data_IF_414884353795
#
_entry.id   IF_414884353795
#
_cell.length_a   1.000
_cell.length_b   1.000
_cell.length_c   1.000
_cell.angle_alpha   90.00
_cell.angle_beta   90.00
_cell.angle_gamma   90.00
#
_symmetry.space_group_name_H-M   'P 1'
#
loop_
_entity.id
_entity.type
_entity.pdbx_description
1 polymer ?
#
# COMPACT_ATOMS: atom_id res chain seq x y z
N UNK A 1 -22.58 26.62 -35.93
CA UNK A 1 -21.92 26.01 -36.87
C UNK A 1 -20.19 26.91 -37.01
N UNK A 2 -19.48 26.17 -36.82
CA UNK A 2 -18.42 26.77 -36.36
C UNK A 2 -17.41 27.49 -37.57
N UNK A 3 -16.92 28.44 -37.46
CA UNK A 3 -15.73 29.19 -39.03
C UNK A 3 -14.40 28.33 -39.52
N UNK A 4 -14.29 27.72 -40.48
CA UNK A 4 -13.14 26.89 -40.56
C UNK A 4 -12.60 26.80 -41.88
N UNK A 5 -11.66 26.71 -42.51
CA UNK A 5 -10.53 27.16 -43.18
C UNK A 5 -9.58 25.69 -43.39
N UNK A 6 -9.73 25.41 -44.74
CA UNK A 6 -8.49 24.21 -45.44
C UNK A 6 -6.99 24.82 -45.21
N UNK A 7 -5.91 24.78 -44.92
CA UNK A 7 -4.64 25.21 -45.11
C UNK A 7 -3.47 23.87 -45.77
N UNK A 8 -2.68 24.22 -46.45
CA UNK A 8 -1.69 23.15 -47.17
C UNK A 8 -0.68 23.39 -45.86
N UNK A 9 -0.21 21.94 -45.70
CA UNK A 9 0.87 21.92 -44.83
C UNK A 9 1.90 20.62 -45.15
N UNK A 10 3.36 20.84 -45.40
CA UNK A 10 3.76 19.94 -46.08
C UNK A 10 3.26 18.54 -46.73
N UNK A 11 2.82 19.39 -47.65
CA UNK A 11 1.96 18.71 -48.85
C UNK A 11 0.35 17.77 -48.49
N UNK A 12 0.02 18.25 -46.78
CA UNK A 12 -1.18 17.80 -46.76
C UNK A 12 -2.01 18.54 -46.04
N UNK A 13 -3.80 18.21 -46.36
CA UNK A 13 -4.29 18.89 -45.93
C UNK A 13 -4.65 19.19 -44.63
N UNK A 14 -4.71 20.40 -44.04
CA UNK A 14 -5.26 20.41 -42.72
C UNK A 14 -6.63 21.01 -42.25
N UNK A 15 -7.74 20.92 -41.36
CA UNK A 15 -8.57 21.75 -41.54
C UNK A 15 -7.80 22.93 -40.35
N UNK A 16 -9.20 23.88 -40.60
CA UNK A 16 -8.30 24.65 -39.33
C UNK A 16 -9.79 25.44 -38.85
N UNK A 17 -9.81 25.02 -37.36
CA UNK A 17 -11.49 25.47 -37.16
C UNK A 17 -11.30 26.61 -35.85
N UNK A 18 -11.66 28.26 -35.88
CA UNK A 18 -11.91 28.78 -35.43
C UNK A 18 -13.35 29.16 -34.46
N UNK A 19 -12.82 29.18 -33.18
CA UNK A 19 -14.17 28.66 -32.54
C UNK A 19 -13.83 29.86 -30.99
N UNK A 20 -14.95 30.32 -30.38
CA UNK A 20 -14.89 31.63 -28.90
C UNK A 20 -14.92 29.95 -27.92
N UNK A 21 -14.08 30.73 -27.19
CA UNK A 21 -14.21 29.70 -25.79
C UNK A 21 -15.40 30.21 -24.83
N UNK A 22 -15.49 29.47 -23.81
CA UNK A 22 -16.48 30.58 -23.36
C UNK A 22 -16.45 31.68 -22.12
N UNK A 23 -14.79 32.50 -22.22
CA UNK A 23 -14.59 33.13 -22.28
C UNK A 23 -14.84 34.40 -23.53
N UNK A 24 -15.09 33.94 -24.01
CA UNK A 24 -15.34 35.10 -25.70
C UNK A 24 -13.83 35.18 -26.85
N UNK A 25 -12.93 34.40 -26.15
CA UNK A 25 -11.60 34.70 -26.53
C UNK A 25 -11.72 33.84 -28.25
N UNK A 26 -11.52 34.47 -28.93
CA UNK A 26 -11.24 33.16 -30.51
C UNK A 26 -9.85 32.21 -29.89
N UNK A 27 -10.02 31.09 -30.23
CA UNK A 27 -9.03 30.15 -30.12
C UNK A 27 -8.97 29.36 -31.59
N UNK A 28 -8.36 28.55 -32.13
CA UNK A 28 -8.08 27.65 -33.50
C UNK A 28 -7.48 26.57 -33.40
N UNK A 29 -8.09 25.41 -33.62
CA UNK A 29 -7.89 24.12 -33.88
C UNK A 29 -7.50 23.68 -34.84
N UNK A 30 -5.98 23.06 -35.16
CA UNK A 30 -5.72 22.59 -36.59
C UNK A 30 -6.16 20.76 -36.10
N UNK A 31 -6.46 20.32 -37.47
CA UNK A 31 -6.99 19.00 -37.46
C UNK A 31 -6.34 18.72 -39.02
N UNK A 32 -5.40 17.51 -38.68
CA UNK A 32 -4.80 16.61 -39.93
C UNK A 32 -6.01 16.00 -40.88
N UNK A 33 -6.11 15.97 -41.57
CA UNK A 33 -6.99 15.82 -42.77
C UNK A 33 -6.50 14.06 -43.27
N UNK A 34 -5.09 14.08 -43.00
CA UNK A 34 -4.25 13.06 -43.82
C UNK A 34 -4.24 12.93 -45.01
N UNK A 35 -5.30 13.82 -46.07
CA UNK A 35 -4.77 13.95 -47.32
C UNK A 35 -3.79 14.61 -48.08
N UNK A 36 -3.28 13.95 -49.60
CA UNK A 36 -2.41 15.12 -49.94
C UNK A 36 -2.91 15.76 -50.61
N UNK A 37 -2.01 16.85 -50.94
CA UNK A 37 -2.70 18.00 -52.07
C UNK A 37 -3.22 17.44 -53.18
N UNK A 38 -2.42 16.52 -54.21
CA UNK A 38 -3.00 16.31 -55.76
C UNK A 38 -4.22 15.42 -55.34
N UNK A 39 -4.84 16.09 -56.00
CA UNK A 39 -6.49 15.34 -56.48
C UNK A 39 -7.18 15.19 -55.51
N UNK A 40 -7.35 15.50 -53.78
CA UNK A 40 -7.90 15.78 -52.91
C UNK A 40 -8.52 16.53 -52.37
N UNK A 41 -9.19 18.08 -53.25
CA UNK A 41 -9.21 18.92 -52.50
C UNK A 41 -10.84 19.04 -52.29
N UNK A 42 -11.99 18.14 -53.31
CA UNK A 42 -13.32 18.06 -52.79
C UNK A 42 -13.22 17.13 -51.65
N UNK A 43 -12.15 16.10 -51.50
CA UNK A 43 -12.75 15.43 -50.47
C UNK A 43 -12.34 16.07 -48.94
N UNK A 44 -11.28 17.22 -49.28
CA UNK A 44 -11.08 17.82 -48.39
C UNK A 44 -12.26 18.88 -47.21
N UNK A 45 -12.44 19.39 -48.44
CA UNK A 45 -13.61 20.21 -48.29
C UNK A 45 -15.06 19.61 -47.69
N UNK A 46 -15.69 18.20 -48.35
CA UNK A 46 -16.28 18.12 -47.67
C UNK A 46 -15.72 17.59 -46.16
N UNK A 47 -14.89 17.18 -45.68
CA UNK A 47 -14.34 16.53 -44.86
C UNK A 47 -14.24 18.02 -43.77
N UNK A 48 -14.20 19.00 -43.97
CA UNK A 48 -14.21 20.38 -43.40
C UNK A 48 -15.28 20.40 -43.31
N UNK A 49 -16.29 20.35 -44.18
CA UNK A 49 -17.75 20.72 -44.25
C UNK A 49 -18.32 19.61 -42.48
N UNK A 50 -17.99 18.65 -42.70
CA UNK A 50 -18.48 17.64 -41.77
C UNK A 50 -18.07 18.14 -40.43
N UNK A 51 -16.85 18.32 -40.28
CA UNK A 51 -15.80 18.60 -38.84
C UNK A 51 -16.56 19.94 -38.34
N UNK A 52 -16.55 21.28 -39.24
CA UNK A 52 -17.24 22.23 -39.09
C UNK A 52 -18.76 22.18 -38.41
N UNK A 53 -19.61 20.83 -39.04
CA UNK A 53 -21.21 20.23 -38.14
C UNK A 53 -21.05 19.71 -37.39
N UNK A 54 -19.82 18.65 -36.71
CA UNK A 54 -19.47 18.01 -35.51
C UNK A 54 -19.07 18.54 -34.33
N UNK A 55 -17.81 19.53 -35.03
CA UNK A 55 -17.33 20.42 -33.82
C UNK A 55 -17.97 21.34 -32.87
N UNK A 56 -17.58 20.11 -31.97
CA UNK A 56 -18.12 21.15 -30.33
C UNK A 56 -16.68 21.54 -29.93
N UNK A 57 -16.88 22.98 -29.63
CA UNK A 57 -15.52 23.41 -28.95
C UNK A 57 -15.64 22.65 -27.88
N UNK A 58 -13.98 22.56 -27.39
CA UNK A 58 -13.54 22.09 -26.52
C UNK A 58 -14.44 22.89 -24.51
N UNK A 59 -15.19 22.15 -24.10
CA UNK A 59 -15.70 22.40 -23.20
C UNK A 59 -14.69 23.02 -21.92
N UNK A 60 -14.78 24.11 -21.76
CA UNK A 60 -13.81 24.60 -21.08
C UNK A 60 -14.27 24.68 -19.53
N UNK A 61 -13.77 23.94 -18.59
CA UNK A 61 -14.43 24.07 -17.29
C UNK A 61 -14.30 25.41 -17.17
N UNK A 62 -15.89 26.04 -16.81
CA UNK A 62 -15.73 27.27 -16.46
C UNK A 62 -17.23 27.67 -15.95
N UNK A 63 -17.37 26.51 -14.40
CA UNK A 63 -17.94 26.36 -13.78
C UNK A 63 -18.02 27.01 -12.49
N UNK A 64 -18.12 27.68 -11.37
CA UNK A 64 -18.19 28.48 -10.33
C UNK A 64 -17.10 27.37 -9.07
N UNK A 65 -17.52 25.87 -9.36
CA UNK A 65 -16.51 25.70 -8.88
C UNK A 65 -15.44 25.16 -8.83
N UNK A 66 -14.79 26.02 -9.95
CA UNK A 66 -13.27 25.99 -10.30
C UNK A 66 -12.78 27.13 -9.23
N UNK A 67 -13.24 28.12 -8.65
CA UNK A 67 -13.06 28.97 -8.04
C UNK A 67 -12.66 29.25 -6.46
N UNK A 68 -13.04 27.74 -5.91
CA UNK A 68 -12.99 27.55 -5.00
C UNK A 68 -11.48 27.19 -4.09
N UNK A 69 -11.44 27.66 -3.39
CA UNK A 69 -10.41 27.57 -2.64
C UNK A 69 -9.67 26.02 -2.41
N UNK A 70 -8.24 25.92 -3.16
CA UNK A 70 -8.07 24.28 -3.35
C UNK A 70 -8.17 23.72 -1.99
N UNK A 71 -7.53 23.82 -0.77
CA UNK A 71 -8.24 23.91 0.71
C UNK A 71 -9.42 23.31 0.74
N UNK A 72 -10.61 23.89 0.37
CA UNK A 72 -12.30 23.81 0.66
C UNK A 72 -12.37 22.14 -0.18
N UNK A 73 -11.75 22.59 -1.44
CA UNK A 73 -11.78 21.19 -2.21
C UNK A 73 -11.85 19.84 -2.13
N UNK A 74 -10.57 19.84 -1.12
CA UNK A 74 -9.98 19.05 -0.07
C UNK A 74 -10.72 18.37 0.27
N UNK A 75 -11.62 19.17 1.23
CA UNK A 75 -12.49 18.70 2.58
C UNK A 75 -13.79 18.22 1.55
N UNK A 76 -14.09 18.79 1.44
CA UNK A 76 -15.60 18.63 0.21
C UNK A 76 -15.16 17.25 -0.35
N UNK A 77 -14.00 16.85 -1.01
CA UNK A 77 -13.95 16.08 -1.60
C UNK A 77 -13.75 14.73 -0.90
N UNK A 78 -13.11 15.11 0.78
CA UNK A 78 -12.99 14.06 0.88
C UNK A 78 -14.27 13.00 1.76
N UNK A 79 -15.56 14.05 2.04
CA UNK A 79 -17.17 13.98 2.39
C UNK A 79 -17.29 12.91 1.23
N UNK A 80 -16.96 13.16 -0.25
CA UNK A 80 -17.45 12.64 -1.06
C UNK A 80 -16.93 11.14 -0.94
N UNK A 81 -15.72 11.06 -0.51
CA UNK A 81 -14.61 10.07 -0.93
C UNK A 81 -15.12 9.00 0.42
N UNK A 82 -15.75 9.68 1.52
CA UNK A 82 -16.18 8.73 2.84
C UNK A 82 -16.68 7.54 2.34
N UNK A 83 -17.63 6.98 1.80
CA UNK A 83 -18.30 5.74 1.10
C UNK A 83 -17.94 5.34 0.47
N UNK A 84 -16.33 5.35 -0.70
CA UNK A 84 -16.12 4.79 -0.85
C UNK A 84 -14.80 4.08 -0.68
N UNK A 85 -14.15 4.97 0.70
CA UNK A 85 -12.72 4.39 1.01
C UNK A 85 -12.85 3.70 2.24
N UNK A 86 -12.24 2.37 2.94
CA UNK A 86 -12.15 1.85 3.70
C UNK A 86 -12.07 3.04 5.25
N UNK A 87 -12.07 2.78 6.20
CA UNK A 87 -12.32 3.04 7.18
C UNK A 87 -11.16 3.63 7.75
N UNK A 88 -9.97 2.95 7.82
CA UNK A 88 -8.72 2.89 8.05
C UNK A 88 -8.05 4.12 6.77
N UNK A 89 -8.27 4.04 5.62
CA UNK A 89 -7.84 5.18 4.34
C UNK A 89 -8.17 6.06 5.07
N UNK A 90 -9.90 6.50 4.77
CA UNK A 90 -10.79 7.96 5.34
C UNK A 90 -9.64 8.08 6.52
N UNK A 91 -9.28 7.73 7.68
CA UNK A 91 -9.41 8.38 8.68
C UNK A 91 -7.66 8.63 7.93
N UNK A 92 -6.57 8.11 8.12
CA UNK A 92 -5.34 8.42 7.21
C UNK A 92 -5.48 9.92 6.30
N UNK A 93 -6.35 10.28 5.64
CA UNK A 93 -6.54 10.86 4.45
C UNK A 93 -6.92 12.29 5.24
N UNK A 94 -7.93 11.60 6.33
CA UNK A 94 -8.55 13.00 7.16
C UNK A 94 -7.05 13.67 7.89
N UNK A 95 -6.54 12.62 8.78
CA UNK A 95 -5.66 13.03 9.64
C UNK A 95 -4.45 14.12 8.46
N UNK A 96 -3.93 13.47 7.29
CA UNK A 96 -3.26 13.70 6.45
C UNK A 96 -3.67 15.84 6.17
N UNK A 97 -4.66 15.91 5.48
CA UNK A 97 -5.71 16.54 5.30
C UNK A 97 -5.89 18.19 6.11
N UNK A 98 -6.63 17.40 7.44
CA UNK A 98 -6.36 18.28 8.48
C UNK A 98 -5.81 19.02 9.49
N UNK A 99 -4.19 18.17 9.16
CA UNK A 99 -3.01 18.16 10.16
C UNK A 99 -2.24 19.32 9.03
N UNK A 100 -1.98 18.87 8.28
CA UNK A 100 -0.43 19.32 7.67
C UNK A 100 -1.09 20.31 5.78
N UNK A 101 -1.97 19.54 5.00
CA UNK A 101 -2.13 19.55 3.78
C UNK A 101 -3.20 20.83 3.28
N UNK A 102 -4.32 20.82 4.36
CA UNK A 102 -5.39 21.99 4.50
C UNK A 102 -4.27 23.07 4.92
N UNK A 103 -3.98 23.37 6.31
CA UNK A 103 -3.58 24.80 6.96
C UNK A 103 -2.44 24.81 5.79
N UNK A 104 -1.74 24.30 4.97
CA UNK A 104 -0.54 24.75 4.14
C UNK A 104 -1.24 25.63 2.71
N UNK A 105 -2.16 24.89 2.51
CA UNK A 105 -2.80 25.57 1.12
C UNK A 105 -3.82 26.55 1.48
N UNK A 106 -4.60 26.65 2.64
CA UNK A 106 -5.23 27.84 2.90
C UNK A 106 -4.81 29.21 2.84
N UNK A 107 -3.14 28.87 3.46
CA UNK A 107 -2.36 30.24 3.97
C UNK A 107 -2.48 30.75 2.36
N UNK A 108 -1.88 29.89 1.46
CA UNK A 108 -1.66 30.33 0.13
C UNK A 108 -2.91 30.68 -0.66
N UNK A 109 -4.03 30.71 -0.06
CA UNK A 109 -5.05 30.98 -0.72
C UNK A 109 -5.47 30.80 -2.57
N UNK A 110 -4.71 29.82 -2.96
CA UNK A 110 -5.32 29.29 -3.72
C UNK A 110 -5.73 28.52 -4.33
N UNK A 111 -7.09 28.96 -5.28
CA UNK A 111 -8.10 28.38 -6.10
C UNK A 111 -7.42 26.79 -6.78
N UNK A 112 -8.97 26.10 -7.13
CA UNK A 112 -8.42 24.63 -7.76
C UNK A 112 -7.98 24.91 -9.18
N UNK A 113 -8.39 25.92 -9.58
CA UNK A 113 -8.12 26.51 -11.16
C UNK A 113 -6.46 27.23 -11.30
N UNK A 114 -6.25 27.74 -10.08
CA UNK A 114 -4.40 28.59 -10.39
C UNK A 114 -3.59 27.42 -9.82
N UNK A 115 -3.99 26.03 -8.82
CA UNK A 115 -3.61 24.91 -8.89
C UNK A 115 -2.61 24.52 -9.77
N UNK A 116 -0.96 24.69 -9.82
CA UNK A 116 -0.36 24.17 -10.73
C UNK A 116 1.20 22.93 -10.03
N UNK A 117 1.37 22.57 -10.65
CA UNK A 117 2.71 21.40 -10.60
C UNK A 117 3.76 22.04 -9.68
N UNK A 118 4.01 23.51 -9.71
CA UNK A 118 5.27 23.75 -8.88
C UNK A 118 4.69 24.24 -7.46
N UNK A 119 3.69 24.38 -7.28
CA UNK A 119 2.83 24.80 -6.31
C UNK A 119 2.88 23.25 -5.66
N UNK A 120 2.45 22.25 -5.48
CA UNK A 120 2.78 20.84 -5.14
C UNK A 120 4.37 21.02 -5.07
N UNK A 121 5.28 21.09 -6.21
CA UNK A 121 6.33 20.85 -5.50
C UNK A 121 7.07 21.49 -4.50
N UNK A 122 6.57 22.75 -4.68
CA UNK A 122 6.99 23.83 -3.10
C UNK A 122 6.92 23.31 -1.94
N UNK A 123 5.53 22.39 -1.81
CA UNK A 123 4.78 22.30 -0.61
C UNK A 123 5.48 21.08 -0.18
N UNK A 124 5.93 19.95 -1.29
CA UNK A 124 7.02 18.96 -1.00
C UNK A 124 8.33 18.79 -0.08
N UNK A 125 8.54 20.33 -1.10
CA UNK A 125 10.14 20.43 -0.93
C UNK A 125 10.40 21.33 0.32
N UNK A 126 9.33 22.20 0.70
CA UNK A 126 9.34 22.23 2.41
C UNK A 126 8.68 21.36 3.54
N UNK A 127 7.88 20.01 2.82
CA UNK A 127 7.54 18.91 3.36
C UNK A 127 8.83 18.31 3.93
N UNK A 128 9.39 17.40 3.08
CA UNK A 128 10.77 17.19 3.50
C UNK A 128 11.81 17.84 3.94
N UNK A 129 11.67 19.39 4.65
CA UNK A 129 12.19 19.53 5.89
C UNK A 129 11.69 19.00 6.83
N UNK A 130 10.57 18.76 7.11
CA UNK A 130 9.93 18.24 8.51
C UNK A 130 9.63 17.03 8.85
N UNK A 131 9.57 16.27 7.36
CA UNK A 131 8.57 15.07 8.02
C UNK A 131 9.87 14.08 6.41
N UNK A 132 9.61 12.53 6.86
CA UNK A 132 10.35 11.86 5.83
C UNK A 132 9.86 11.79 4.16
N UNK A 133 10.64 11.18 2.98
CA UNK A 133 10.27 11.22 1.91
C UNK A 133 8.94 10.15 2.12
N UNK A 134 8.81 9.05 2.99
CA UNK A 134 7.67 8.22 2.60
C UNK A 134 6.00 9.17 2.96
N UNK A 135 6.15 9.85 4.27
CA UNK A 135 5.17 11.19 4.79
C UNK A 135 5.38 11.27 3.50
N UNK A 136 5.60 12.34 2.82
CA UNK A 136 5.69 13.05 1.56
C UNK A 136 4.86 12.69 0.57
N UNK A 137 5.34 11.18 0.10
CA UNK A 137 4.88 10.18 -0.69
C UNK A 137 3.13 10.21 -0.36
N UNK A 138 2.89 9.74 0.74
CA UNK A 138 1.19 9.61 1.37
C UNK A 138 0.43 11.05 0.71
N UNK A 139 1.48 12.27 1.35
CA UNK A 139 0.55 13.30 0.76
C UNK A 139 0.32 13.35 -0.37
N UNK A 140 0.72 13.32 -1.36
CA UNK A 140 1.23 13.20 -3.02
C UNK A 140 -0.35 12.55 -3.04
N UNK A 141 0.01 11.27 -2.65
CA UNK A 141 -1.43 10.16 -3.01
C UNK A 141 -2.68 10.53 -2.54
N UNK A 142 -2.47 11.46 -1.72
CA UNK A 142 -3.81 12.43 -1.34
C UNK A 142 -4.42 12.87 -2.16
N UNK A 143 -3.33 14.02 -2.35
CA UNK A 143 -3.63 15.32 -3.29
C UNK A 143 -4.12 14.96 -4.57
N UNK A 144 -3.01 14.15 -5.24
CA UNK A 144 -3.16 12.92 -6.93
C UNK A 144 -4.98 12.69 -6.33
N UNK A 145 -5.11 11.54 -5.36
CA UNK A 145 -6.30 10.90 -5.48
C UNK A 145 -7.73 12.34 -5.76
N UNK A 146 -7.43 13.03 -5.14
CA UNK A 146 -8.48 14.36 -4.95
C UNK A 146 -8.24 14.75 -6.33
N UNK A 147 -7.46 15.05 -6.72
CA UNK A 147 -7.53 16.10 -8.24
C UNK A 147 -7.42 15.15 -9.45
N UNK A 148 -7.52 13.98 -9.20
CA UNK A 148 -7.55 12.97 -10.22
C UNK A 148 -9.31 13.13 -10.04
N UNK A 149 -10.20 12.99 -8.90
CA UNK A 149 -11.56 13.19 -9.08
C UNK A 149 -12.10 14.20 -9.69
N UNK A 150 -11.41 15.52 -9.56
CA UNK A 150 -11.75 16.95 -9.84
C UNK A 150 -11.75 16.56 -11.35
N UNK A 151 -10.94 15.94 -12.06
CA UNK A 151 -10.56 15.40 -13.98
C UNK A 151 -11.77 15.03 -13.89
N UNK A 152 -12.05 13.60 -13.44
CA UNK A 152 -13.46 12.87 -13.31
C UNK A 152 -14.63 13.61 -13.08
N UNK A 153 -14.59 14.12 -12.38
CA UNK A 153 -16.07 15.27 -13.00
C UNK A 153 -16.16 16.58 -13.36
N UNK A 154 -15.27 16.62 -14.00
CA UNK A 154 -14.67 17.87 -15.41
C UNK A 154 -14.35 19.22 -14.50
N UNK A 155 -14.33 19.24 -13.50
CA UNK A 155 -13.49 20.27 -12.63
C UNK A 155 -12.29 20.59 -12.63
N UNK A 156 -11.21 20.24 -13.67
CA UNK A 156 -10.28 20.20 -13.93
C UNK A 156 -9.87 19.47 -15.53
N UNK A 157 -8.83 20.38 -16.34
CA UNK A 157 -9.24 19.34 -17.58
C UNK A 157 -7.53 18.01 -17.53
N UNK A 158 -7.15 17.88 -16.25
CA UNK A 158 -6.10 17.53 -15.85
C UNK A 158 -5.58 17.34 -14.67
N UNK A 159 -4.73 16.39 -14.00
CA UNK A 159 -3.99 16.50 -12.49
C UNK A 159 -2.95 16.79 -12.55
N UNK A 160 -3.14 18.06 -12.23
CA UNK A 160 -1.46 18.88 -12.19
C UNK A 160 -0.09 17.68 -11.20
N UNK A 161 -0.89 17.08 -10.08
CA UNK A 161 -0.42 16.07 -9.38
C UNK A 161 0.57 15.19 -10.38
N UNK A 162 0.15 14.74 -11.80
CA UNK A 162 0.89 13.99 -12.42
C UNK A 162 2.48 14.43 -13.41
N UNK A 163 2.48 15.60 -13.07
CA UNK A 163 3.32 16.40 -13.23
C UNK A 163 4.68 16.92 -12.41
N UNK A 164 4.26 16.27 -10.86
CA UNK A 164 5.43 16.82 -10.10
C UNK A 164 6.24 15.52 -9.48
N UNK A 165 7.48 15.87 -9.64
CA UNK A 165 8.49 14.52 -8.98
C UNK A 165 8.53 14.67 -7.54
N UNK A 166 8.06 13.19 -6.97
CA UNK A 166 8.09 12.38 -6.19
C UNK A 166 9.59 12.34 -5.40
N UNK A 167 9.67 12.00 -4.14
CA UNK A 167 10.61 11.90 -3.88
C UNK A 167 10.41 10.53 -3.55
N UNK A 168 12.43 9.95 -3.74
CA UNK A 168 12.61 8.58 -3.24
C UNK A 168 12.12 7.96 -2.85
N UNK A 169 11.30 6.77 -2.45
CA UNK A 169 10.90 6.08 -1.02
C UNK A 169 12.12 5.24 -0.64
N UNK A 170 12.29 5.54 0.93
CA UNK A 170 13.62 5.32 1.72
C UNK A 170 13.09 3.87 1.68
N UNK A 171 13.87 2.73 1.46
CA UNK A 171 13.77 1.06 1.50
C UNK A 171 13.86 1.05 2.79
N UNK A 172 12.47 0.15 3.53
CA UNK A 172 12.85 -0.16 5.11
C UNK A 172 14.00 -1.58 5.34
N UNK A 173 14.93 -1.35 6.07
CA UNK A 173 15.25 -3.00 6.12
C UNK A 173 13.84 -3.58 7.53
N UNK A 174 13.73 -4.81 7.32
CA UNK A 174 12.99 -5.29 8.58
C UNK A 174 14.11 -5.34 9.56
N UNK A 175 13.95 -5.57 10.71
CA UNK A 175 14.49 -6.15 11.90
C UNK A 175 13.89 -7.71 12.20
N UNK A 176 14.93 -8.81 11.87
CA UNK A 176 14.62 -10.00 12.42
C UNK A 176 15.44 -10.53 13.63
N UNK A 177 14.98 -11.11 14.78
CA UNK A 177 15.17 -12.13 15.76
C UNK A 177 15.60 -13.25 15.70
N UNK A 178 16.63 -13.64 16.02
CA UNK A 178 17.47 -15.34 15.65
C UNK A 178 16.45 -15.93 16.46
N UNK A 179 16.54 -17.59 16.26
CA UNK A 179 15.93 -17.97 17.59
C UNK A 179 15.78 -18.28 18.96
N UNK A 180 17.14 -17.67 19.31
CA UNK A 180 18.02 -17.27 21.04
C UNK A 180 17.47 -15.94 21.22
N UNK A 181 17.08 -15.06 20.34
CA UNK A 181 16.34 -14.17 20.82
C UNK A 181 14.88 -14.32 20.78
N UNK A 182 14.35 -14.81 20.08
CA UNK A 182 12.85 -14.54 20.47
C UNK A 182 13.03 -16.11 21.42
N UNK A 183 13.52 -16.69 21.63
CA UNK A 183 13.48 -17.45 22.97
C UNK A 183 13.34 -16.73 24.21
N UNK A 184 14.36 -15.75 24.27
CA UNK A 184 14.75 -15.02 25.25
C UNK A 184 13.84 -14.25 25.32
N UNK A 185 13.06 -13.80 24.23
CA UNK A 185 11.47 -12.74 23.94
C UNK A 185 10.65 -13.46 24.84
N UNK A 186 10.31 -14.84 24.20
CA UNK A 186 9.24 -15.61 25.13
C UNK A 186 9.44 -15.79 26.59
N UNK A 187 10.30 -15.98 26.91
CA UNK A 187 10.60 -16.64 28.44
C UNK A 187 10.18 -14.53 29.35
N UNK A 188 10.46 -13.85 29.04
CA UNK A 188 10.51 -12.11 29.12
C UNK A 188 8.98 -12.26 29.22
N UNK A 189 8.34 -12.82 28.16
CA UNK A 189 6.76 -12.36 27.92
C UNK A 189 5.88 -13.36 29.10
N UNK A 190 6.57 -14.55 29.69
CA UNK A 190 5.69 -15.41 30.17
C UNK A 190 4.82 -14.51 31.77
N UNK A 191 3.73 -14.84 31.19
CA UNK A 191 2.41 -14.28 32.55
C UNK A 191 1.82 -12.73 32.05
N UNK A 192 2.51 -12.62 31.21
CA UNK A 192 2.32 -10.82 30.73
C UNK A 192 1.10 -10.62 29.45
N UNK A 193 -0.10 -9.97 29.56
CA UNK A 193 -0.97 -9.78 28.69
C UNK A 193 -0.56 -10.03 27.13
N UNK A 194 0.86 -9.47 27.22
CA UNK A 194 1.38 -9.90 25.83
C UNK A 194 2.01 -11.29 25.16
N UNK A 195 2.31 -12.43 26.12
CA UNK A 195 2.30 -13.28 26.05
C UNK A 195 1.50 -14.10 24.87
N UNK A 196 0.56 -14.79 24.70
CA UNK A 196 -0.15 -15.59 23.91
C UNK A 196 -0.39 -14.21 22.66
N UNK A 197 -0.88 -13.03 22.76
CA UNK A 197 -0.94 -12.51 21.38
C UNK A 197 0.65 -12.74 20.78
N UNK A 198 1.88 -12.73 21.35
CA UNK A 198 3.36 -12.22 20.48
C UNK A 198 3.23 -13.74 20.07
N UNK A 199 3.25 -15.06 20.91
CA UNK A 199 3.58 -16.53 19.91
C UNK A 199 2.74 -16.36 19.44
N UNK A 200 1.34 -15.95 18.99
CA UNK A 200 0.23 -16.26 17.99
C UNK A 200 0.72 -15.46 16.89
N UNK A 201 1.55 -14.27 17.13
CA UNK A 201 1.98 -13.61 15.85
C UNK A 201 3.21 -13.53 15.46
N UNK A 202 4.44 -14.60 16.54
CA UNK A 202 5.78 -14.72 16.08
C UNK A 202 5.36 -15.84 15.29
N UNK A 203 4.35 -16.96 16.02
CA UNK A 203 4.64 -18.34 15.03
C UNK A 203 3.53 -18.06 13.68
N UNK A 204 2.55 -17.76 13.98
CA UNK A 204 1.57 -18.29 12.56
C UNK A 204 1.94 -16.64 11.38
N UNK A 205 2.98 -15.69 11.86
CA UNK A 205 2.97 -14.42 11.48
C UNK A 205 2.19 -13.77 10.78
N UNK A 206 0.85 -13.90 12.19
CA UNK A 206 -0.23 -12.76 11.90
C UNK A 206 -0.01 -11.60 12.06
N UNK A 207 -0.50 -10.74 10.93
CA UNK A 207 -1.05 -9.01 11.69
C UNK A 207 -1.27 -8.67 13.04
N UNK A 208 -1.43 -7.67 13.83
CA UNK A 208 -1.69 -7.27 14.63
C UNK A 208 -3.64 -7.46 14.79
N UNK A 209 -3.51 -6.26 13.58
CA UNK A 209 -5.47 -7.07 13.13
C UNK A 209 -6.22 -8.30 13.32
N UNK A 210 -5.15 -9.17 13.05
CA UNK A 210 -5.54 -10.51 12.78
C UNK A 210 -5.55 -11.34 14.08
N UNK A 211 -4.63 -10.73 14.68
CA UNK A 211 -4.82 -11.40 16.36
C UNK A 211 -5.72 -10.91 16.73
N UNK A 212 -5.63 -9.65 17.25
CA UNK A 212 -6.67 -8.81 17.73
C UNK A 212 -7.95 -9.44 17.47
N UNK A 213 -8.40 -9.60 16.05
CA UNK A 213 -9.99 -10.08 15.31
C UNK A 213 -9.90 -11.58 15.72
N UNK A 214 -8.73 -12.10 15.84
CA UNK A 214 -9.16 -14.09 16.06
C UNK A 214 -10.25 -14.35 16.72
N UNK A 215 -11.10 -15.21 16.69
CA UNK A 215 -12.62 -15.80 17.48
C UNK A 215 -12.09 -17.00 17.86
N UNK A 216 -13.22 -17.78 18.68
CA UNK A 216 -12.89 -18.78 19.00
C UNK A 216 -13.37 -19.58 17.69
N UNK A 217 -14.47 -18.90 16.80
CA UNK A 217 -15.06 -20.07 15.31
C UNK A 217 -13.82 -19.98 14.29
N UNK A 218 -12.61 -19.54 14.62
CA UNK A 218 -11.62 -19.85 14.27
C UNK A 218 -10.87 -20.59 14.46
N UNK A 219 -10.96 -21.24 15.24
CA UNK A 219 -10.14 -22.46 15.85
C UNK A 219 -10.66 -23.60 16.22
N UNK A 220 -10.53 -24.73 15.27
CA UNK A 220 -10.97 -25.68 15.14
C UNK A 220 -10.09 -27.04 15.81
N UNK A 221 -10.49 -27.57 16.71
CA UNK A 221 -10.11 -28.02 17.90
C UNK A 221 -9.71 -29.62 17.38
N UNK A 222 -10.81 -29.88 16.88
CA UNK A 222 -11.01 -30.99 15.97
C UNK A 222 -10.00 -31.80 14.88
N UNK A 223 -10.60 -30.38 13.98
CA UNK A 223 -9.60 -30.59 13.07
C UNK A 223 -7.78 -30.31 13.33
N UNK A 224 -7.75 -29.63 14.02
CA UNK A 224 -6.62 -29.37 14.53
C UNK A 224 -6.21 -27.75 13.72
N UNK A 225 -7.10 -27.02 13.40
CA UNK A 225 -6.72 -26.06 12.38
C UNK A 225 -6.99 -24.64 13.23
N UNK A 226 -6.11 -23.31 12.58
CA UNK A 226 -6.77 -22.11 12.93
C UNK A 226 -6.49 -21.24 11.94
N UNK A 227 -7.86 -20.62 11.20
CA UNK A 227 -8.17 -19.77 10.23
C UNK A 227 -8.34 -18.55 10.44
N UNK A 228 -7.38 -17.54 9.69
CA UNK A 228 -7.42 -16.23 9.87
C UNK A 228 -8.65 -15.75 8.30
N UNK A 229 -10.12 -15.48 9.41
CA UNK A 229 -11.51 -15.17 8.87
C UNK A 229 -11.43 -13.45 8.90
N UNK A 230 -10.66 -12.67 9.99
CA UNK A 230 -10.88 -11.43 10.39
C UNK A 230 -10.52 -11.14 10.79
N UNK A 231 -10.15 -9.64 10.25
CA UNK A 231 -8.89 -8.35 11.12
C UNK A 231 -9.94 -7.22 11.43
N UNK A 232 -8.95 -6.55 12.51
CA UNK A 232 -9.58 -5.37 13.43
C UNK A 232 -8.73 -4.45 12.97
N UNK A 233 -9.25 -3.32 12.52
CA UNK A 233 -8.31 -1.82 12.13
C UNK A 233 -8.40 -1.00 12.67
N UNK A 234 -7.88 0.12 13.51
CA UNK A 234 -8.09 0.87 13.95
C UNK A 234 -7.35 2.25 13.59
N UNK A 235 -8.62 3.41 13.51
CA UNK A 235 -8.06 4.83 12.89
C UNK A 235 -8.58 5.76 13.93
N UNK A 236 -7.87 6.55 13.78
CA UNK A 236 -8.58 8.43 14.22
C UNK A 236 -9.78 8.93 13.42
N UNK A 237 -11.05 9.07 13.46
CA UNK A 237 -12.17 9.97 12.58
C UNK A 237 -12.58 11.05 13.38
N UNK A 238 -12.50 12.44 12.96
CA UNK A 238 -13.17 13.14 13.64
C UNK A 238 -12.59 13.41 15.20
N UNK A 239 -10.97 13.59 15.26
CA UNK A 239 -10.52 13.31 16.92
C UNK A 239 -10.93 11.72 17.63
N UNK A 240 -11.81 10.62 17.04
CA UNK A 240 -12.54 9.88 18.41
C UNK A 240 -11.76 8.77 17.65
N UNK A 241 -10.78 7.78 18.23
CA UNK A 241 -10.55 6.57 17.79
C UNK A 241 -11.56 5.49 17.72
N UNK A 242 -11.65 5.06 16.95
CA UNK A 242 -12.61 4.13 16.25
C UNK A 242 -11.99 2.88 15.63
N UNK A 243 -12.35 1.51 16.53
CA UNK A 243 -11.85 0.30 15.69
C UNK A 243 -12.73 -0.30 14.62
N UNK A 244 -12.65 -1.21 13.73
CA UNK A 244 -13.61 -1.77 12.91
C UNK A 244 -13.52 -3.14 12.41
N UNK A 245 -14.18 -3.87 12.71
CA UNK A 245 -14.15 -5.37 12.34
C UNK A 245 -14.45 -5.69 11.17
N UNK A 246 -13.64 -6.24 10.16
CA UNK A 246 -13.51 -6.43 8.86
C UNK A 246 -13.70 -8.29 8.64
N UNK A 247 -14.17 -8.73 7.91
CA UNK A 247 -13.78 -9.71 7.48
C UNK A 247 -12.98 -9.48 6.53
N UNK A 248 -11.92 -10.65 6.57
CA UNK A 248 -10.46 -10.57 5.95
C UNK A 248 -10.61 -10.34 4.50
N UNK A 249 -11.84 -10.37 3.64
CA UNK A 249 -12.21 -10.78 2.36
C UNK A 249 -11.72 -9.92 1.56
N UNK A 250 -10.43 -8.81 1.40
CA UNK A 250 -10.38 -7.88 0.85
C UNK A 250 -9.80 -8.40 -0.81
N UNK A 251 -8.51 -9.66 0.07
CA UNK A 251 -8.30 -10.61 -1.23
C UNK A 251 -8.16 -12.06 -0.62
N UNK A 252 -8.27 -12.77 -2.03
CA UNK A 252 -8.47 -14.40 -1.32
C UNK A 252 -7.49 -14.90 -0.91
N UNK A 253 -6.29 -14.51 -0.91
CA UNK A 253 -5.12 -15.09 -0.71
C UNK A 253 -5.02 -14.23 1.54
N UNK A 254 -5.76 -13.54 1.91
CA UNK A 254 -5.77 -13.27 3.19
C UNK A 254 -6.51 -14.20 3.95
N UNK A 255 -7.48 -14.89 3.03
CA UNK A 255 -8.73 -15.92 3.68
C UNK A 255 -7.13 -17.34 4.31
N UNK A 256 -6.61 -18.00 5.33
CA UNK A 256 -5.83 -18.88 5.04
C UNK A 256 -6.33 -20.09 6.46
N UNK A 257 -6.08 -20.82 5.94
CA UNK A 257 -6.05 -21.93 7.00
C UNK A 257 -4.89 -22.85 7.56
N UNK A 258 -4.74 -22.77 8.97
CA UNK A 258 -3.45 -23.04 9.14
C UNK A 258 -3.00 -24.61 9.88
N UNK A 259 -2.42 -25.30 10.47
CA UNK A 259 -2.10 -25.83 10.94
C UNK A 259 -2.46 -26.05 12.53
N UNK A 260 -3.15 -26.44 13.91
CA UNK A 260 -2.87 -25.85 15.08
C UNK A 260 -1.73 -26.55 15.49
N UNK A 261 -0.83 -26.18 15.94
CA UNK A 261 0.45 -26.56 16.25
C UNK A 261 -0.07 -26.63 17.70
N UNK A 262 0.69 -28.20 18.40
CA UNK A 262 0.21 -28.91 19.49
C UNK A 262 0.03 -27.80 20.63
N UNK A 263 1.12 -27.62 21.31
CA UNK A 263 1.22 -26.37 22.47
C UNK A 263 0.36 -25.02 22.52
N UNK A 264 -0.33 -24.84 20.87
CA UNK A 264 -1.46 -23.69 21.58
C UNK A 264 -2.90 -24.10 21.57
N UNK A 265 -2.64 -25.69 21.14
CA UNK A 265 -4.11 -26.01 21.68
C UNK A 265 -4.24 -26.17 22.86
N UNK A 266 -3.55 -26.26 24.19
CA UNK A 266 -3.33 -25.95 25.51
C UNK A 266 -3.69 -24.40 25.80
N UNK A 267 -2.47 -23.97 25.31
CA UNK A 267 -2.92 -22.44 25.73
C UNK A 267 -4.22 -21.85 25.63
N UNK A 268 -4.86 -22.30 23.85
CA UNK A 268 -6.17 -21.83 23.42
C UNK A 268 -7.36 -22.64 24.75
N UNK A 269 -7.02 -23.72 24.97
CA UNK A 269 -8.19 -23.76 26.06
C UNK A 269 -7.84 -23.67 27.28
N UNK A 270 -6.90 -23.21 27.91
CA UNK A 270 -6.81 -22.80 29.11
C UNK A 270 -7.51 -21.37 28.86
N UNK A 271 -7.21 -20.66 28.05
CA UNK A 271 -7.39 -19.29 27.50
C UNK A 271 -9.23 -19.08 27.53
N UNK A 272 -9.34 -20.08 27.42
CA UNK A 272 -11.20 -20.22 27.03
C UNK A 272 -11.40 -20.46 27.82
N UNK A 273 -11.12 -21.39 29.15
CA UNK A 273 -11.94 -21.93 30.32
C UNK A 273 -11.27 -20.68 31.16
N UNK A 274 -10.10 -20.25 31.51
CA UNK A 274 -10.57 -18.78 32.29
C UNK A 274 -11.44 -17.74 31.57
N UNK A 275 -12.15 -17.03 29.80
CA UNK A 275 -12.87 -16.41 29.83
C UNK A 275 -14.27 -16.56 30.47
N UNK A 276 -14.64 -18.47 30.34
CA UNK A 276 -15.76 -18.70 30.96
C UNK A 276 -16.15 -18.38 32.19
N UNK A 277 -14.74 -18.64 33.08
CA UNK A 277 -14.75 -18.43 34.41
C UNK A 277 -14.86 -17.15 35.13
N UNK A 278 -14.37 -15.99 34.17
CA UNK A 278 -14.50 -14.46 34.38
C UNK A 278 -15.90 -14.34 33.77
N UNK A 279 -16.76 -14.89 33.00
CA UNK A 279 -17.99 -14.28 32.80
C UNK A 279 -18.97 -14.51 34.30
N UNK A 280 -18.91 -16.45 34.41
CA UNK A 280 -19.44 -16.18 35.69
C UNK A 280 -19.10 -15.58 36.77
N UNK A 281 -17.83 -15.13 37.30
CA UNK A 281 -17.34 -14.33 38.17
C UNK A 281 -17.81 -13.02 38.14
N UNK A 282 -17.45 -12.34 37.04
CA UNK A 282 -18.04 -10.84 36.64
C UNK A 282 -19.64 -10.17 36.59
N UNK A 283 -20.34 -12.03 35.47
CA UNK A 283 -22.26 -11.58 35.83
C UNK A 283 -22.15 -10.53 34.94
N UNK A 284 -22.65 -9.65 35.18
CA UNK A 284 -23.26 -8.52 34.79
C UNK A 284 -22.56 -7.42 34.79
N UNK A 285 -21.18 -7.16 34.97
CA UNK A 285 -20.35 -6.72 35.03
C UNK A 285 -19.18 -7.04 33.73
N UNK A 286 -19.62 -8.11 33.09
CA UNK A 286 -19.00 -8.56 31.95
C UNK A 286 -19.42 -8.26 30.36
N UNK A 287 -18.26 -7.27 29.91
CA UNK A 287 -18.73 -6.93 28.70
C UNK A 287 -19.01 -8.64 27.43
N UNK A 288 -20.06 -8.57 27.23
CA UNK A 288 -20.78 -9.55 25.83
C UNK A 288 -20.36 -8.94 24.47
N UNK A 289 -20.11 -7.73 24.45
CA UNK A 289 -20.33 -6.75 23.21
C UNK A 289 -18.97 -7.98 22.04
N UNK A 290 -18.03 -8.30 23.15
CA UNK A 290 -16.67 -8.80 22.56
C UNK A 290 -16.69 -10.28 22.76
N UNK A 291 -17.79 -10.70 23.21
CA UNK A 291 -18.24 -12.46 23.31
C UNK A 291 -17.53 -13.46 22.16
N UNK A 292 -16.65 -14.26 21.93
CA UNK A 292 -16.65 -15.43 21.09
C UNK A 292 -14.95 -14.74 20.21
N UNK A 293 -14.42 -13.19 21.25
CA UNK A 293 -13.20 -13.43 20.69
C UNK A 293 -12.11 -13.78 21.64
N UNK A 294 -10.33 -14.14 20.84
CA UNK A 294 -9.94 -15.20 21.80
C UNK A 294 -9.40 -13.83 22.90
N UNK A 295 -9.08 -12.45 22.43
CA UNK A 295 -8.02 -12.19 23.04
C UNK A 295 -8.66 -10.67 23.48
N UNK A 296 -9.95 -10.95 25.03
CA UNK A 296 -10.43 -10.11 25.72
C UNK A 296 -9.62 -9.96 27.04
N UNK A 297 -9.97 -9.04 28.29
CA UNK A 297 -9.57 -8.98 29.60
C UNK A 297 -10.64 -9.36 30.50
N UNK A 298 -10.01 -9.87 31.41
CA UNK A 298 -11.18 -10.53 32.63
C UNK A 298 -12.43 -9.92 32.89
N UNK A 299 -12.76 -8.56 32.43
CA UNK A 299 -14.25 -7.91 32.09
C UNK A 299 -14.82 -8.21 30.84
N UNK A 300 -14.03 -9.24 29.62
CA UNK A 300 -14.62 -8.95 28.12
C UNK A 300 -14.39 -8.27 27.66
N UNK A 301 -13.58 -6.86 27.76
CA UNK A 301 -12.98 -6.15 26.52
C UNK A 301 -11.90 -6.24 25.98
N UNK A 302 -12.36 -6.16 24.17
CA UNK A 302 -11.35 -6.52 23.50
C UNK A 302 -10.08 -6.04 23.61
N UNK A 303 -8.73 -6.54 23.14
CA UNK A 303 -7.52 -6.13 23.38
C UNK A 303 -7.63 -4.60 22.37
N UNK A 304 -6.87 -3.73 21.97
CA UNK A 304 -6.87 -2.92 21.11
C UNK A 304 -5.75 -2.88 20.41
N UNK A 305 -6.25 -2.91 19.54
CA UNK A 305 -5.12 -2.95 18.15
C UNK A 305 -4.15 -2.04 18.44
N UNK A 306 -4.54 -0.85 18.93
CA UNK A 306 -2.99 0.24 19.64
C UNK A 306 -2.07 -0.27 21.02
N UNK A 307 -2.59 -1.70 21.45
CA UNK A 307 -2.18 -1.71 22.61
C UNK A 307 -0.89 -2.45 22.22
N UNK A 308 -1.07 -3.48 21.23
CA UNK A 308 0.34 -4.20 20.55
C UNK A 308 1.69 -3.88 20.04
N UNK A 309 0.96 -2.44 19.47
CA UNK A 309 1.60 -1.23 18.51
C UNK A 309 2.49 -0.49 20.04
N UNK A 310 2.15 -0.15 20.88
CA UNK A 310 2.66 0.95 22.28
C UNK A 310 3.47 0.05 22.68
N UNK A 311 2.49 -1.14 23.57
CA UNK A 311 3.17 -1.66 24.66
C UNK A 311 4.04 -2.91 24.26
N UNK A 312 4.38 -3.56 23.19
CA UNK A 312 5.37 -4.52 23.19
C UNK A 312 6.79 -4.01 22.82
N UNK A 313 6.70 -2.59 21.72
CA UNK A 313 8.10 -2.02 21.50
C UNK A 313 8.71 -1.97 23.05
N UNK A 314 7.67 -1.29 24.38
CA UNK A 314 8.20 -0.60 25.70
C UNK A 314 8.79 -1.47 26.08
N UNK A 315 7.75 -2.95 26.41
CA UNK A 315 7.76 -3.95 26.90
C UNK A 315 10.19 -4.66 26.52
N UNK A 316 9.79 -4.89 25.63
CA UNK A 316 11.53 -5.11 24.79
C UNK A 316 12.60 -4.25 25.80
N UNK A 317 12.29 -2.82 24.99
CA UNK A 317 13.17 -2.12 25.77
C UNK A 317 13.19 -2.16 27.56
N UNK A 318 12.11 -2.49 28.33
CA UNK A 318 12.38 -2.19 29.74
C UNK A 318 12.80 -3.70 30.13
N UNK A 319 13.12 -5.09 28.96
CA UNK A 319 13.33 -6.27 29.66
C UNK A 319 15.07 -5.89 28.78
N UNK A 320 15.49 -5.29 28.45
CA UNK A 320 16.86 -4.94 27.74
C UNK A 320 16.91 -5.46 26.63
N UNK A 321 15.75 -6.15 25.50
CA UNK A 321 15.92 -6.64 24.39
C UNK A 321 16.12 -5.66 23.36
N UNK A 322 16.22 -6.41 22.48
CA UNK A 322 16.32 -5.66 21.28
C UNK A 322 14.82 -4.90 20.07
N UNK A 323 14.86 -3.47 20.30
CA UNK A 323 13.70 -2.80 20.01
C UNK A 323 13.07 -2.79 19.00
N UNK A 324 11.86 -3.78 18.60
CA UNK A 324 11.55 -4.00 16.97
C UNK A 324 9.66 -3.48 17.40
N UNK A 325 9.03 -3.42 16.05
CA UNK A 325 7.39 -3.40 15.93
C UNK A 325 6.68 -4.64 16.22
N UNK A 326 5.71 -4.42 16.47
CA UNK A 326 4.83 -5.87 16.43
C UNK A 326 4.86 -6.76 14.78
N UNK A 327 5.27 -6.08 13.71
CA UNK A 327 5.19 -6.27 12.93
C UNK A 327 5.60 -6.72 12.29
N UNK A 328 7.46 -6.72 13.13
CA UNK A 328 8.37 -7.47 12.70
C UNK A 328 8.89 -9.10 13.32
N UNK A 329 7.50 -8.94 14.28
CA UNK A 329 7.34 -11.15 14.39
C UNK A 329 7.00 -11.63 13.16
N UNK A 330 6.40 -11.17 12.24
CA UNK A 330 6.04 -11.60 10.89
C UNK A 330 7.00 -11.48 10.19
N UNK A 331 7.78 -10.78 10.03
CA UNK A 331 9.35 -10.78 9.55
C UNK A 331 10.38 -11.77 9.98
N UNK A 332 10.27 -12.05 11.85
CA UNK A 332 11.27 -13.02 11.98
C UNK A 332 10.47 -14.30 11.72
N UNK A 333 9.15 -14.47 11.53
CA UNK A 333 8.58 -15.94 11.39
C UNK A 333 8.82 -16.04 9.78
N UNK A 334 8.87 -15.54 8.74
CA UNK A 334 9.44 -15.69 7.55
C UNK A 334 10.71 -15.84 7.19
N UNK A 335 11.83 -15.25 8.19
CA UNK A 335 13.25 -15.72 8.60
C UNK A 335 13.75 -17.03 8.83
N UNK A 336 12.39 -17.28 9.71
CA UNK A 336 13.28 -19.14 10.24
C UNK A 336 12.31 -19.96 9.58
N UNK A 337 11.60 -20.28 8.94
CA UNK A 337 11.13 -20.42 8.14
C UNK A 337 11.61 -20.45 6.83
N UNK A 338 12.40 -19.24 6.25
CA UNK A 338 13.67 -20.08 5.28
C UNK A 338 14.24 -20.33 5.81
N UNK A 339 14.95 -20.00 7.11
CA UNK A 339 16.44 -20.48 7.13
C UNK A 339 16.30 -21.88 7.60
N UNK A 340 14.69 -22.37 7.70
CA UNK A 340 14.88 -24.06 7.86
C UNK A 340 14.35 -24.32 6.75
N UNK A 341 14.81 -23.84 5.32
CA UNK A 341 14.58 -25.00 4.38
C UNK A 341 13.45 -24.69 3.59
N UNK A 342 12.32 -23.51 4.27
CA UNK A 342 10.72 -23.93 3.84
C UNK A 342 10.53 -23.02 2.19
N UNK A 343 10.39 -23.20 1.41
CA UNK A 343 10.07 -22.61 0.06
C UNK A 343 9.61 -21.54 -0.24
N UNK A 344 10.00 -20.44 -0.28
CA UNK A 344 9.43 -19.06 -0.66
C UNK A 344 7.60 -19.22 -1.11
N UNK A 345 7.42 -19.65 -1.80
CA UNK A 345 5.75 -20.23 -2.13
C UNK A 345 5.10 -20.57 -0.95
N UNK A 346 5.54 -21.23 0.28
CA UNK A 346 5.16 -21.62 1.25
C UNK A 346 4.96 -20.93 1.98
N UNK A 347 5.96 -20.09 2.77
CA UNK A 347 5.91 -18.91 3.34
C UNK A 347 4.95 -17.94 2.82
N UNK A 348 4.84 -17.76 1.54
CA UNK A 348 3.78 -17.02 0.75
C UNK A 348 2.62 -16.90 1.74
N UNK A 349 1.89 -18.09 1.41
CA UNK A 349 0.93 -18.99 1.69
C UNK A 349 0.70 -18.68 2.95
N UNK A 350 1.64 -19.34 4.00
CA UNK A 350 1.98 -19.32 5.23
C UNK A 350 1.47 -18.08 5.67
N UNK A 351 1.75 -16.72 5.61
CA UNK A 351 1.76 -15.19 5.27
C UNK A 351 0.33 -14.72 5.18
N UNK A 352 -0.06 -15.05 3.65
CA UNK A 352 -1.19 -14.52 2.98
C UNK A 352 -0.83 -13.47 2.19
N UNK A 353 0.18 -13.26 1.97
CA UNK A 353 0.87 -12.53 1.07
C UNK A 353 0.58 -12.16 -0.48
N UNK A 354 -0.65 -11.43 -0.86
CA UNK A 354 -1.34 -11.44 -1.90
C UNK A 354 -0.01 -11.31 -3.28
N UNK A 355 0.99 -10.64 -2.80
CA UNK A 355 2.03 -10.43 -3.80
C UNK A 355 3.33 -11.41 -3.24
N UNK A 356 3.88 -12.27 -4.32
CA UNK A 356 4.91 -12.64 -4.31
C UNK A 356 6.41 -11.85 -3.99
N UNK A 357 6.26 -10.96 -4.89
CA UNK A 357 7.36 -9.62 -4.79
C UNK A 357 7.54 -9.31 -3.38
N UNK A 358 6.35 -9.00 -2.21
CA UNK A 358 7.03 -8.61 -1.25
C UNK A 358 7.63 -9.46 -0.61
N UNK A 359 7.59 -10.93 -0.53
CA UNK A 359 8.26 -11.93 -0.05
C UNK A 359 9.64 -11.94 0.01
N UNK A 360 9.41 -12.07 -1.83
CA UNK A 360 10.91 -11.94 -2.46
C UNK A 360 11.77 -10.77 -2.36
N UNK A 361 11.56 -9.59 -2.28
CA UNK A 361 11.99 -8.40 -1.94
C UNK A 361 12.80 -8.45 -0.27
N UNK A 362 11.45 -9.27 0.46
CA UNK A 362 12.04 -8.79 1.83
C UNK A 362 13.22 -9.75 2.20
N UNK A 363 13.22 -11.01 1.50
CA UNK A 363 14.01 -12.10 2.18
C UNK A 363 14.97 -12.51 1.09
N UNK A 364 15.21 -12.12 -0.15
CA UNK A 364 15.79 -12.39 -1.15
C UNK A 364 17.51 -12.41 -1.01
N UNK A 365 18.21 -11.49 0.22
CA UNK A 365 19.47 -10.93 0.53
C UNK A 365 19.52 -12.55 1.91
N UNK A 366 18.92 -12.99 2.38
CA UNK A 366 19.00 -13.92 3.31
C UNK A 366 19.00 -15.29 2.43
N UNK A 367 18.91 -15.49 0.93
CA UNK A 367 19.11 -16.96 0.31
C UNK A 367 20.09 -17.50 0.23
N UNK A 368 21.16 -17.02 0.87
CA UNK A 368 22.56 -17.66 0.57
C UNK A 368 22.84 -18.82 0.87
N UNK A 369 22.21 -19.88 1.93
CA UNK A 369 22.45 -21.17 1.87
C UNK A 369 21.36 -21.61 0.80
N UNK A 370 20.33 -21.17 0.12
CA UNK A 370 19.89 -21.94 -1.20
C UNK A 370 21.13 -21.53 -2.35
N UNK A 371 21.66 -20.55 -1.95
CA UNK A 371 22.91 -20.51 -3.33
C UNK A 371 24.06 -21.50 -3.37
N UNK A 372 24.01 -21.85 -2.08
CA UNK A 372 25.19 -23.00 -1.39
C UNK A 372 24.57 -24.44 -1.89
N UNK A 373 23.26 -24.42 -1.67
CA UNK A 373 22.58 -25.46 -1.93
C UNK A 373 21.94 -25.50 -3.78
N UNK A 374 22.01 -25.11 -4.47
CA UNK A 374 22.48 -24.78 -6.06
C UNK A 374 23.50 -24.82 -6.54
N UNK A 375 24.69 -24.76 -5.84
CA UNK A 375 25.67 -24.32 -6.37
C UNK A 375 26.56 -26.33 -6.04
N UNK A 376 26.19 -26.80 -4.82
CA UNK A 376 25.88 -28.39 -4.95
C UNK A 376 25.27 -29.12 -5.74
N UNK A 377 24.00 -28.67 -5.81
CA UNK A 377 23.47 -29.42 -7.48
C UNK A 377 23.73 -29.56 -8.14
N UNK A 378 24.55 -28.10 -9.14
CA UNK A 378 25.05 -27.93 -10.18
C UNK A 378 26.20 -29.29 -10.04
N UNK A 379 27.22 -28.82 -9.05
CA UNK A 379 28.57 -29.33 -8.43
C UNK A 379 28.22 -31.29 -8.70
N UNK A 380 26.72 -31.34 -8.12
CA UNK A 380 26.28 -33.07 -7.95
C UNK A 380 25.88 -33.24 -9.63
N UNK A 381 25.36 -32.54 -10.12
CA UNK A 381 24.42 -32.75 -11.62
C UNK A 381 25.69 -32.89 -12.91
N UNK A 382 26.74 -31.71 -12.80
CA UNK A 382 27.75 -31.48 -13.47
C UNK A 382 29.25 -31.64 -13.20
N UNK A 383 30.11 -32.80 -13.86
CA UNK A 383 31.20 -33.32 -13.75
C UNK A 383 31.93 -32.14 -14.41
N UNK A 384 32.74 -31.79 -13.35
CA UNK A 384 33.67 -30.64 -14.53
C UNK A 384 35.07 -31.46 -14.76
N UNK A 385 35.47 -31.42 -16.17
CA UNK A 385 36.46 -32.18 -17.18
C UNK A 385 37.41 -31.99 -16.22
N UNK A 386 37.43 -33.44 -15.82
CA UNK A 386 38.93 -33.96 -14.99
C UNK A 386 40.70 -33.28 -15.92
N UNK A 387 41.07 -32.83 -15.24
CA UNK A 387 42.94 -32.56 -15.76
C UNK A 387 42.99 -31.32 -16.60
N UNK A 388 42.28 -30.53 -16.35
CA UNK A 388 42.31 -28.98 -17.68
C UNK A 388 43.64 -28.62 -16.35
N UNK A 389 44.47 -27.93 -17.17
CA UNK A 389 45.54 -27.09 -16.58
C UNK A 389 45.30 -25.46 -17.47
N UNK A 390 43.91 -25.05 -16.68
CA UNK A 390 43.31 -23.69 -17.37
C UNK A 390 44.02 -22.72 -17.40
N UNK A 391 45.82 -22.37 -16.57
CA UNK A 391 46.25 -21.21 -16.52
C UNK A 391 47.16 -21.60 -17.83
N UNK A 392 48.00 -22.55 -18.53
CA UNK A 392 48.61 -22.81 -19.82
C UNK A 392 47.30 -22.26 -20.74
N UNK A 393 45.85 -22.59 -20.89
CA UNK A 393 45.24 -22.27 -21.73
C UNK A 393 44.61 -20.99 -21.98
N UNK A 394 44.64 -20.40 -20.58
CA UNK A 394 44.46 -18.91 -20.57
C UNK A 394 45.25 -17.93 -21.06
N UNK A 395 46.57 -18.20 -20.68
CA UNK A 395 47.91 -17.48 -21.09
C UNK A 395 48.18 -17.45 -22.43
N UNK A 396 47.98 -18.20 -23.31
CA UNK A 396 47.67 -18.68 -24.82
C UNK A 396 46.49 -17.47 -25.11
N UNK A 397 45.62 -17.14 -24.54
CA UNK A 397 44.85 -16.35 -25.21
C UNK A 397 44.84 -14.81 -25.61
N UNK A 398 45.41 -14.81 -24.18
CA UNK A 398 45.75 -13.18 -24.29
C UNK A 398 47.11 -12.73 -24.80
N UNK A 399 47.91 -13.55 -25.49
CA UNK A 399 48.89 -13.47 -26.14
C UNK A 399 48.66 -13.48 -27.67
N UNK A 400 47.43 -14.01 -28.07
CA UNK A 400 46.80 -13.75 -29.50
C UNK A 400 46.09 -12.90 -30.26
N UNK A 401 46.19 -11.85 -29.30
CA UNK A 401 45.21 -10.53 -29.62
C UNK A 401 45.96 -9.31 -30.04
N UNK A 402 47.28 -9.38 -30.08
CA UNK A 402 48.11 -8.67 -30.07
C UNK A 402 49.29 -9.12 -31.53
N UNK A 403 48.07 -9.29 -32.65
CA UNK A 403 49.27 -9.20 -34.13
C UNK A 403 48.01 -8.41 -34.96
#
# INVERSE_FOLDING_TARGET
MVAGHLTLKNGKYYAVLNYKNAGGQRKTKWISLGLSEKGNKRKAESELARLRAEFEPPKEVGDLSSDMLFADYLLEWLEIAKGRLAHATYGAYQGLLKSTIVPYFRKKKLTLRELEARHLQMFYSEMLRRVTPNTVIHYHAVIHSALKYAVKTDMLIQNVADKVDRPRKNSFQPVFLSADEMQKMFEALRGTKLELPVLVAAFYGLRRGEVVGLKWDAIDFEQGTISVKRTVTSTIIDGKYQEFEQQSAKTKSSLRTLPLIGSFREYFMQVKEAQELNKQVCGNCYNYEYDGFVFVDELGERMRVEYLTNAFPKFLESHGLRRMRFHDLRHSCASLLLANGVPLKHIQEWLGHSDFTTTANIYAHLDYKSKITSAQAMETGLALPEGGDFSSRWSSISAGEKS
#
